data_IF_080342898321
#
_entry.id   IF_080342898321
#
_cell.length_a   1.000
_cell.length_b   1.000
_cell.length_c   1.000
_cell.angle_alpha   90.00
_cell.angle_beta   90.00
_cell.angle_gamma   90.00
#
_symmetry.space_group_name_H-M   'P 1'
#
loop_
_entity.id
_entity.type
_entity.pdbx_description
1 polymer ?
#
# COMPACT_ATOMS: atom_id res chain seq x y z
N UNK A 1 13.12 22.54 3.04
CA UNK A 1 11.21 22.38 2.73
C UNK A 1 10.83 20.80 2.51
N UNK A 2 9.51 21.24 3.15
CA UNK A 2 8.70 19.75 3.11
C UNK A 2 8.40 20.04 1.39
N UNK A 3 8.24 18.87 0.21
CA UNK A 3 7.13 19.22 -0.47
C UNK A 3 6.16 18.00 0.09
N UNK A 4 4.67 18.64 -0.28
CA UNK A 4 3.19 17.87 -0.15
C UNK A 4 3.40 17.49 -1.98
N UNK A 5 4.09 16.39 -2.72
CA UNK A 5 3.97 16.04 -3.72
C UNK A 5 2.98 16.19 -4.94
N UNK A 6 2.10 15.06 -3.94
CA UNK A 6 0.81 14.59 -4.19
C UNK A 6 -0.35 16.02 -4.72
N UNK A 7 -0.01 16.62 -3.26
CA UNK A 7 -1.48 17.77 -3.74
C UNK A 7 -0.99 18.63 -4.32
N UNK A 8 0.50 18.73 -4.77
CA UNK A 8 0.87 19.65 -5.92
C UNK A 8 0.78 19.46 -6.86
N UNK A 9 0.84 17.75 -7.28
CA UNK A 9 0.19 17.49 -8.64
C UNK A 9 -0.97 17.29 -8.95
N UNK A 10 -2.16 16.84 -7.95
CA UNK A 10 -3.44 16.54 -7.82
C UNK A 10 -3.75 17.16 -6.81
N UNK A 11 -4.08 18.46 -7.20
CA UNK A 11 -4.12 19.42 -5.85
C UNK A 11 -6.08 19.26 -5.72
N UNK A 12 -6.77 18.71 -6.71
CA UNK A 12 -8.18 17.56 -5.88
C UNK A 12 -8.42 16.73 -5.40
N UNK A 13 -7.50 16.11 -5.42
CA UNK A 13 -7.08 14.57 -4.44
C UNK A 13 -6.22 14.30 -3.60
N UNK A 14 -4.85 15.09 -3.60
CA UNK A 14 -3.90 15.07 -2.66
C UNK A 14 -3.62 13.36 -2.34
N UNK A 15 -3.47 13.61 -0.92
CA UNK A 15 -3.37 11.83 -0.71
C UNK A 15 -4.43 10.94 -1.48
N UNK A 16 -5.56 11.40 -1.82
CA UNK A 16 -6.64 10.46 -1.94
C UNK A 16 -6.37 9.81 -3.57
N UNK A 17 -5.43 10.30 -4.29
CA UNK A 17 -5.52 9.33 -5.12
C UNK A 17 -5.39 8.19 -5.42
N UNK A 18 -5.73 7.54 -6.67
CA UNK A 18 -5.30 5.92 -6.57
C UNK A 18 -4.58 5.35 -6.12
N UNK A 19 -3.65 4.12 -5.82
CA UNK A 19 -2.81 3.70 -5.06
C UNK A 19 -2.21 3.92 -6.29
N UNK A 20 -2.42 3.23 -7.21
CA UNK A 20 -0.73 2.85 -8.12
C UNK A 20 -0.32 4.04 -8.73
N UNK A 21 -1.08 5.66 -8.98
CA UNK A 21 -0.70 6.64 -9.14
C UNK A 21 -0.11 7.10 -7.80
N UNK A 22 -0.39 6.89 -6.41
CA UNK A 22 0.20 7.11 -5.06
C UNK A 22 1.80 6.76 -5.40
N UNK A 23 1.84 5.15 -5.24
CA UNK A 23 2.93 4.42 -5.41
C UNK A 23 3.92 4.98 -6.92
N UNK A 24 3.42 5.26 -8.15
CA UNK A 24 4.57 5.68 -9.31
C UNK A 24 5.05 6.83 -8.92
N UNK A 25 4.65 7.96 -8.26
CA UNK A 25 4.76 9.35 -7.69
C UNK A 25 5.90 9.16 -6.28
N UNK A 26 5.69 8.30 -5.27
CA UNK A 26 6.55 7.65 -4.76
C UNK A 26 7.95 7.56 -5.08
N UNK A 27 8.13 6.40 -5.95
CA UNK A 27 8.88 6.34 -6.66
C UNK A 27 9.92 6.70 -7.45
N UNK A 28 9.13 8.13 -8.14
CA UNK A 28 9.62 9.08 -9.02
C UNK A 28 10.26 9.99 -8.55
N UNK A 29 9.63 10.27 -7.36
CA UNK A 29 10.37 11.41 -6.64
C UNK A 29 11.90 10.55 -5.81
N UNK A 30 11.98 9.20 -5.62
CA UNK A 30 12.69 8.80 -5.12
C UNK A 30 13.91 8.72 -6.13
N UNK A 31 13.69 7.93 -7.41
CA UNK A 31 14.69 8.17 -8.85
C UNK A 31 15.03 9.80 -8.93
N UNK A 32 14.33 10.65 -8.90
CA UNK A 32 14.77 12.34 -9.12
C UNK A 32 15.55 12.88 -7.67
N UNK A 33 15.82 11.95 -6.58
CA UNK A 33 16.96 11.87 -5.61
C UNK A 33 16.30 12.79 -4.44
N UNK A 34 15.01 13.07 -4.28
CA UNK A 34 14.29 13.43 -3.29
C UNK A 34 14.19 12.41 -1.96
N UNK A 35 14.49 11.21 -2.06
CA UNK A 35 14.95 9.93 -1.42
C UNK A 35 15.10 10.43 0.12
N UNK A 36 14.38 10.02 1.54
CA UNK A 36 14.53 10.62 2.28
C UNK A 36 15.70 9.90 3.58
N UNK A 37 16.33 8.52 3.03
CA UNK A 37 16.93 7.42 3.97
C UNK A 37 18.15 7.34 2.93
N UNK A 38 18.96 6.44 3.52
CA UNK A 38 20.58 6.51 3.58
C UNK A 38 20.68 6.07 2.20
N UNK A 39 19.75 4.78 1.28
CA UNK A 39 19.36 4.54 0.26
C UNK A 39 18.52 5.27 -0.72
N UNK A 40 18.45 6.30 -0.53
CA UNK A 40 17.38 7.15 -1.42
C UNK A 40 15.75 6.72 -1.51
N UNK A 41 15.52 5.65 -1.08
CA UNK A 41 14.18 5.00 -1.19
C UNK A 41 13.46 5.01 -0.08
N UNK A 42 12.72 5.92 0.57
CA UNK A 42 11.91 6.22 1.29
C UNK A 42 11.51 7.34 1.14
N UNK A 43 10.02 8.21 0.97
CA UNK A 43 9.49 9.35 1.19
C UNK A 43 8.72 9.13 2.46
N UNK A 44 7.91 10.60 2.75
CA UNK A 44 7.35 10.39 4.10
C UNK A 44 5.89 10.82 3.99
N UNK A 45 5.26 9.58 5.28
CA UNK A 45 4.00 9.87 5.78
C UNK A 45 3.70 10.61 7.09
N UNK A 46 3.61 11.86 6.94
CA UNK A 46 3.29 12.64 8.07
C UNK A 46 1.57 12.81 8.48
N UNK A 47 1.65 12.34 9.56
CA UNK A 47 0.06 12.29 10.25
C UNK A 47 0.09 14.14 10.89
N UNK A 48 0.90 14.82 11.50
CA UNK A 48 1.11 16.03 11.85
C UNK A 48 -0.24 16.67 11.53
N UNK A 49 -0.92 16.74 10.46
CA UNK A 49 -1.75 17.81 10.01
C UNK A 49 -2.93 16.95 10.76
N UNK A 50 -3.22 15.51 10.45
CA UNK A 50 -4.33 14.82 10.71
C UNK A 50 -4.35 14.99 12.21
N UNK A 51 -3.38 14.88 13.13
CA UNK A 51 -3.31 14.41 14.87
C UNK A 51 -3.92 16.54 14.65
N UNK A 52 -3.65 17.63 14.31
CA UNK A 52 -4.05 19.00 14.52
C UNK A 52 -5.74 18.91 14.19
N UNK A 53 -5.93 18.40 13.29
CA UNK A 53 -7.24 18.26 13.23
C UNK A 53 -8.62 17.74 13.49
N UNK A 54 -8.10 16.55 13.92
CA UNK A 54 -8.43 15.69 15.14
C UNK A 54 -8.45 15.04 16.18
N UNK A 55 -7.01 15.39 16.75
CA UNK A 55 -6.77 15.60 18.04
C UNK A 55 -5.88 13.79 17.73
N UNK A 56 -4.90 13.77 19.01
CA UNK A 56 -4.34 12.58 18.49
C UNK A 56 -5.21 11.22 19.06
N UNK A 57 -6.07 11.50 20.12
CA UNK A 57 -6.87 10.45 20.47
C UNK A 57 -8.04 9.49 19.78
N UNK A 58 -8.20 10.51 18.81
CA UNK A 58 -8.68 10.07 17.04
C UNK A 58 -7.69 9.38 16.45
N UNK A 59 -7.10 9.63 16.07
CA UNK A 59 -5.93 9.53 15.22
C UNK A 59 -5.85 7.52 16.40
N UNK A 60 -5.38 8.01 17.09
CA UNK A 60 -4.76 6.93 18.41
C UNK A 60 -5.96 5.32 18.10
N UNK A 61 -7.02 5.76 18.12
CA UNK A 61 -8.06 4.79 18.22
C UNK A 61 -8.45 4.07 16.65
N UNK A 62 -8.09 4.84 15.73
CA UNK A 62 -7.84 4.34 13.95
C UNK A 62 -6.60 3.90 13.78
N UNK A 63 -5.71 3.69 14.15
CA UNK A 63 -4.20 3.86 13.29
C UNK A 63 -3.27 3.32 14.61
N UNK A 64 -3.89 3.27 15.96
CA UNK A 64 -2.61 3.41 17.33
C UNK A 64 -1.87 1.68 16.79
N UNK A 65 -2.55 0.73 16.55
CA UNK A 65 -1.74 -0.58 16.06
C UNK A 65 -0.60 -0.63 14.91
N UNK A 66 -1.14 -0.06 13.78
CA UNK A 66 -0.03 0.80 13.09
C UNK A 66 1.14 1.97 13.97
N UNK A 67 1.17 2.85 14.45
CA UNK A 67 2.07 3.42 15.11
C UNK A 67 2.54 2.54 16.02
N UNK A 68 2.01 1.88 16.99
CA UNK A 68 3.23 0.73 17.50
C UNK A 68 3.78 -0.31 16.74
N UNK A 69 3.46 -0.72 16.24
CA UNK A 69 4.23 -1.62 14.98
C UNK A 69 5.03 -0.54 14.47
N UNK A 70 5.25 0.23 13.77
CA UNK A 70 6.31 1.21 13.17
C UNK A 70 7.27 1.46 14.64
N UNK A 71 6.61 2.14 15.98
CA UNK A 71 7.49 2.48 16.65
C UNK A 71 8.48 1.00 16.99
N UNK A 72 7.98 -0.16 17.29
CA UNK A 72 8.68 -1.00 17.82
C UNK A 72 9.87 -1.67 16.46
N UNK A 73 9.55 -1.40 15.10
CA UNK A 73 10.23 -1.41 14.04
C UNK A 73 11.42 -0.86 13.95
N UNK A 74 11.05 0.00 14.13
CA UNK A 74 11.96 1.28 13.94
C UNK A 74 12.16 2.53 15.10
N UNK A 75 12.03 1.68 16.44
CA UNK A 75 12.10 3.31 17.00
C UNK A 75 11.92 4.34 17.36
N UNK A 76 10.76 4.59 16.31
CA UNK A 76 10.32 6.01 15.93
C UNK A 76 9.37 6.52 16.54
N UNK A 77 8.53 7.36 17.05
CA UNK A 77 7.23 7.84 17.42
C UNK A 77 6.63 8.59 16.42
N UNK A 78 5.28 8.12 15.29
CA UNK A 78 4.85 8.39 14.28
C UNK A 78 3.91 9.72 15.41
N UNK A 79 3.53 10.20 16.08
CA UNK A 79 2.82 10.95 16.80
C UNK A 79 3.81 12.12 16.42
N UNK A 80 5.47 12.11 16.98
CA UNK A 80 6.58 12.95 16.48
C UNK A 80 7.29 13.21 15.32
N UNK A 81 7.12 11.94 14.63
CA UNK A 81 8.07 12.29 13.66
C UNK A 81 7.48 11.51 12.31
N UNK A 82 7.43 12.11 11.02
CA UNK A 82 6.60 11.16 10.05
C UNK A 82 7.62 10.27 9.60
N UNK A 83 6.40 8.98 9.11
CA UNK A 83 7.25 7.82 9.03
C UNK A 83 7.59 7.79 7.61
N UNK A 84 8.92 6.81 7.15
CA UNK A 84 9.24 6.63 6.52
C UNK A 84 8.19 5.60 5.62
N UNK A 85 8.26 5.36 4.23
CA UNK A 85 7.15 4.64 3.39
C UNK A 85 8.19 4.67 2.08
N UNK A 86 7.93 3.35 1.87
CA UNK A 86 8.21 3.48 0.10
C UNK A 86 7.79 1.81 -0.63
N UNK A 87 6.93 2.35 -2.14
CA UNK A 87 6.29 1.07 -2.68
C UNK A 87 6.84 -0.14 -2.23
N UNK A 88 6.14 -1.32 -2.14
CA UNK A 88 6.56 -2.80 -2.34
C UNK A 88 5.65 -3.69 -2.72
N UNK A 89 6.09 -4.96 -3.46
CA UNK A 89 5.39 -5.92 -3.93
C UNK A 89 4.55 -6.40 -2.53
N UNK A 90 3.18 -6.30 -3.10
CA UNK A 90 1.62 -6.59 -1.95
C UNK A 90 1.12 -7.46 -2.20
N UNK A 91 1.12 -8.27 -4.04
CA UNK A 91 0.00 -8.86 -4.56
C UNK A 91 0.19 -9.79 -5.92
N UNK A 92 0.20 -10.73 -5.76
CA UNK A 92 0.51 -11.35 -7.30
C UNK A 92 -0.63 -11.74 -8.02
N UNK A 93 -0.96 -10.39 -9.04
CA UNK A 93 -1.85 -10.91 -10.12
C UNK A 93 -2.12 -12.46 -11.15
N UNK A 94 -0.79 -12.58 -11.40
CA UNK A 94 -0.48 -13.79 -11.92
C UNK A 94 -0.84 -15.00 -11.39
N UNK A 95 -0.94 -16.13 -11.77
CA UNK A 95 -0.71 -17.47 -11.09
C UNK A 95 -0.97 -18.38 -12.35
N UNK A 96 -1.06 -19.56 -11.38
CA UNK A 96 -1.52 -21.55 -12.49
C UNK A 96 -2.22 -20.90 -13.39
N UNK A 97 -2.54 -21.32 -14.63
CA UNK A 97 -3.81 -21.78 -15.49
C UNK A 97 -4.69 -22.40 -14.80
N UNK A 98 -6.02 -21.85 -14.32
CA UNK A 98 -7.46 -22.58 -14.26
C UNK A 98 -8.18 -22.43 -15.18
N UNK A 99 -9.14 -23.32 -15.35
CA UNK A 99 -10.70 -23.30 -15.64
C UNK A 99 -11.41 -22.31 -15.08
N UNK A 100 -12.91 -22.60 -15.60
CA UNK A 100 -13.85 -21.91 -14.59
C UNK A 100 -14.40 -22.60 -13.18
N UNK A 101 -13.53 -24.06 -13.22
CA UNK A 101 -13.97 -24.59 -11.93
C UNK A 101 -12.96 -24.86 -11.33
N UNK A 102 -12.14 -23.57 -11.65
CA UNK A 102 -10.64 -23.74 -10.91
C UNK A 102 -9.82 -25.22 -10.80
N UNK A 103 -9.98 -25.84 -12.23
CA UNK A 103 -9.27 -27.18 -12.21
C UNK A 103 -7.85 -26.78 -13.38
N UNK A 104 -7.12 -27.03 -12.85
CA UNK A 104 -5.74 -26.73 -13.73
C UNK A 104 -5.40 -27.51 -14.93
N UNK A 105 -4.51 -27.73 -15.80
CA UNK A 105 -4.67 -28.63 -17.05
C UNK A 105 -4.14 -30.05 -16.25
N UNK A 106 -3.93 -30.14 -15.12
CA UNK A 106 -3.17 -31.79 -14.79
C UNK A 106 -4.91 -31.94 -13.85
N UNK A 107 -5.12 -33.31 -14.77
CA UNK A 107 -6.56 -33.74 -14.15
C UNK A 107 -6.91 -33.96 -12.38
N UNK A 108 -7.64 -33.56 -12.04
CA UNK A 108 -8.41 -33.43 -10.54
C UNK A 108 -6.85 -32.51 -9.68
N UNK A 109 -6.29 -31.58 -9.94
CA UNK A 109 -5.58 -30.90 -9.73
C UNK A 109 -6.22 -29.46 -9.84
N UNK A 110 -6.87 -28.77 -8.49
CA UNK A 110 -7.28 -27.49 -8.20
C UNK A 110 -6.27 -26.74 -7.67
N UNK A 111 -6.47 -25.35 -8.21
CA UNK A 111 -6.10 -24.13 -7.72
C UNK A 111 -6.59 -23.07 -7.04
N UNK A 112 -6.46 -22.68 -6.12
CA UNK A 112 -7.34 -21.47 -5.36
C UNK A 112 -6.45 -19.88 -4.80
N UNK A 113 -7.67 -19.13 -4.88
CA UNK A 113 -6.45 -18.14 -4.18
C UNK A 113 -5.92 -17.11 -5.07
N UNK A 114 -4.65 -16.91 -4.35
CA UNK A 114 -3.69 -15.69 -5.10
C UNK A 114 -2.59 -16.64 -5.80
N UNK A 115 -2.86 -18.33 -5.70
CA UNK A 115 -2.18 -19.54 -6.44
C UNK A 115 -2.67 -19.16 -8.00
N UNK A 116 -4.09 -19.02 -8.44
CA UNK A 116 -4.30 -18.91 -9.68
C UNK A 116 -4.40 -17.53 -10.31
N UNK A 117 -4.34 -17.05 -11.57
CA UNK A 117 -5.13 -16.05 -12.67
C UNK A 117 -6.16 -15.43 -12.55
N UNK A 118 -7.39 -16.21 -12.01
CA UNK A 118 -8.26 -16.18 -12.64
C UNK A 118 -9.17 -14.63 -12.66
N UNK A 119 -9.41 -14.31 -11.07
CA UNK A 119 -10.15 -13.15 -11.02
C UNK A 119 -9.57 -11.83 -11.03
N UNK A 120 -8.86 -11.42 -11.04
CA UNK A 120 -8.06 -10.18 -10.71
C UNK A 120 -7.22 -9.46 -12.08
N UNK A 121 -7.56 -10.20 -13.07
CA UNK A 121 -6.53 -9.42 -14.78
C UNK A 121 -5.23 -9.00 -14.39
N UNK A 122 -4.71 -7.72 -14.11
CA UNK A 122 -3.98 -6.81 -14.63
C UNK A 122 -3.92 -5.79 -13.30
N UNK A 123 -4.89 -5.52 -12.45
CA UNK A 123 -4.80 -4.81 -11.41
C UNK A 123 -5.93 -5.59 -10.95
N UNK A 124 -5.91 -5.91 -9.71
CA UNK A 124 -6.35 -6.08 -8.44
C UNK A 124 -7.34 -4.97 -7.98
N UNK A 125 -8.49 -5.35 -7.60
CA UNK A 125 -9.45 -4.24 -6.46
C UNK A 125 -8.92 -4.33 -5.45
N UNK A 126 -8.99 -3.40 -4.40
CA UNK A 126 -8.31 -3.39 -2.89
C UNK A 126 -9.80 -4.20 -2.36
N UNK A 127 -9.12 -4.89 -1.33
CA UNK A 127 -9.76 -5.93 -0.64
C UNK A 127 -10.68 -7.67 -1.43
N UNK A 128 -10.72 -8.06 -2.88
CA UNK A 128 -10.97 -8.80 -3.44
C UNK A 128 -9.96 -10.19 -3.52
N UNK A 129 -8.94 -10.21 -2.92
CA UNK A 129 -8.79 -11.37 -3.00
C UNK A 129 -8.91 -12.52 -1.77
N UNK A 130 -9.14 -11.47 -0.72
CA UNK A 130 -10.10 -12.41 0.30
C UNK A 130 -11.32 -12.90 0.36
N UNK A 131 -11.91 -12.29 -0.57
CA UNK A 131 -12.96 -12.70 -1.04
C UNK A 131 -13.08 -13.95 -1.86
N UNK A 132 -11.37 -13.95 -2.74
CA UNK A 132 -11.30 -14.95 -3.66
C UNK A 132 -11.03 -15.98 -3.55
N UNK A 133 -9.91 -16.24 -2.26
CA UNK A 133 -9.24 -17.39 -1.45
C UNK A 133 -10.92 -17.78 -0.74
N UNK A 134 -12.14 -17.28 -0.64
CA UNK A 134 -13.37 -17.90 0.12
C UNK A 134 -14.26 -18.46 -1.13
N UNK A 135 -14.83 -17.62 -2.17
CA UNK A 135 -15.54 -17.90 -3.17
C UNK A 135 -15.16 -19.18 -4.04
N UNK A 136 -13.51 -18.93 -4.29
CA UNK A 136 -12.51 -20.44 -4.77
C UNK A 136 -12.99 -21.49 -3.94
#
# INVERSE_FOLDING_TARGET
DRDYYLERRYPAFGNMVPRDVASRAAKERCDEGYGVNESGRAVYLDFKRAIAEQGQKAIEAKYGNLFHMYRKITNENPYEVPMKIYPAVHYTMGGLWVDYNLQSTIPGLYVLGEANFSDHGANRLGASALMQGLAD
#
